data_IF_611116856649
#
_entry.id   IF_611116856649
#
_cell.length_a   1.000
_cell.length_b   1.000
_cell.length_c   1.000
_cell.angle_alpha   90.00
_cell.angle_beta   90.00
_cell.angle_gamma   90.00
#
_symmetry.space_group_name_H-M   'P 1'
#
loop_
_entity.id
_entity.type
_entity.pdbx_description
1 polymer ?
#
# COMPACT_ATOMS: atom_id res chain seq x y z
N UNK A 1 -2.86 -9.68 13.92
CA UNK A 1 -2.51 -8.10 13.94
C UNK A 1 -1.24 -7.54 13.90
N UNK A 2 -0.23 -8.46 14.81
CA UNK A 2 1.43 -8.27 14.67
C UNK A 2 1.80 -8.73 13.93
N UNK A 3 1.61 -9.75 13.20
CA UNK A 3 2.48 -9.41 11.89
C UNK A 3 1.79 -8.75 11.21
N UNK A 4 0.80 -7.99 10.66
CA UNK A 4 0.84 -6.68 9.93
C UNK A 4 1.12 -5.64 10.51
N UNK A 5 1.40 -5.58 11.74
CA UNK A 5 2.00 -4.46 12.72
C UNK A 5 4.08 -4.62 12.02
N UNK A 6 4.10 -5.99 11.88
CA UNK A 6 5.61 -5.79 11.63
C UNK A 6 5.98 -6.06 10.26
N UNK A 7 4.98 -6.17 9.22
CA UNK A 7 5.01 -5.42 7.72
C UNK A 7 5.25 -4.21 7.44
N UNK A 8 4.12 -3.71 8.44
CA UNK A 8 4.65 -2.10 8.22
C UNK A 8 5.53 -1.67 8.35
N UNK A 9 6.47 -2.34 10.14
CA UNK A 9 7.53 -1.94 10.87
C UNK A 9 8.61 -2.16 9.40
N UNK A 10 8.30 -3.68 8.79
CA UNK A 10 9.71 -3.38 7.74
C UNK A 10 9.26 -2.67 6.29
N UNK A 11 8.21 -1.61 6.66
CA UNK A 11 7.98 -0.88 5.14
C UNK A 11 7.37 -1.81 3.76
N UNK A 12 6.96 -3.20 4.47
CA UNK A 12 6.47 -3.75 2.65
C UNK A 12 6.93 -3.20 1.16
N UNK A 13 5.75 -2.20 1.69
CA UNK A 13 5.43 -1.28 -0.31
C UNK A 13 7.02 -1.04 -0.74
N UNK A 14 7.63 -0.54 0.17
CA UNK A 14 9.34 -0.02 -0.22
C UNK A 14 10.04 -1.09 0.01
N UNK A 15 10.03 -2.16 0.37
CA UNK A 15 11.29 -3.54 0.63
C UNK A 15 10.77 -4.38 0.05
N UNK A 16 9.93 -4.93 -0.29
CA UNK A 16 8.60 -6.11 -1.29
C UNK A 16 9.01 -7.07 -0.49
N UNK A 17 9.16 -6.40 1.59
CA UNK A 17 9.64 -7.62 2.26
C UNK A 17 8.13 -8.13 3.22
N UNK A 18 7.11 -8.71 2.19
CA UNK A 18 5.76 -9.08 3.22
C UNK A 18 5.84 -10.16 3.26
N UNK A 19 4.96 -10.73 4.70
CA UNK A 19 4.70 -11.89 5.44
C UNK A 19 4.07 -12.63 4.62
N UNK A 20 4.31 -13.60 3.84
CA UNK A 20 4.05 -14.49 2.74
C UNK A 20 2.87 -15.41 3.48
N UNK A 21 3.79 -15.96 4.72
CA UNK A 21 2.85 -16.97 5.06
C UNK A 21 1.30 -16.10 5.54
N UNK A 22 1.61 -14.52 5.84
CA UNK A 22 0.15 -14.14 6.25
C UNK A 22 -1.04 -14.34 5.33
N UNK A 23 -0.56 -14.43 3.87
CA UNK A 23 -1.54 -14.23 2.76
C UNK A 23 -1.91 -15.16 2.21
N UNK A 24 -3.36 -15.61 1.70
CA UNK A 24 -3.85 -16.72 0.87
C UNK A 24 -3.04 -16.33 -0.64
N UNK A 25 -2.39 -17.42 -1.13
CA UNK A 25 -1.72 -16.91 -2.60
C UNK A 25 -3.02 -16.68 -3.73
N UNK A 26 -3.49 -16.65 -3.27
CA UNK A 26 -4.63 -16.37 -4.34
C UNK A 26 -5.67 -15.03 -3.99
N UNK A 27 -4.85 -14.30 -2.88
CA UNK A 27 -5.61 -12.91 -2.04
C UNK A 27 -5.76 -11.50 -3.03
N UNK A 28 -6.78 -11.28 -3.58
CA UNK A 28 -7.37 -10.02 -4.16
C UNK A 28 -6.69 -9.27 -3.87
N UNK A 29 -5.93 -8.31 -4.61
CA UNK A 29 -5.00 -6.96 -4.69
C UNK A 29 -6.33 -6.07 -5.12
N UNK A 30 -6.86 -4.54 -4.49
CA UNK A 30 -7.17 -3.77 -5.50
C UNK A 30 -6.46 -2.43 -4.90
N UNK A 31 -6.62 -1.17 -5.65
CA UNK A 31 -6.76 0.14 -4.94
C UNK A 31 -7.71 1.38 -5.89
N UNK A 32 -7.64 2.21 -5.82
CA UNK A 32 -8.27 2.89 -6.57
C UNK A 32 -7.99 2.97 -8.01
N UNK A 33 -6.90 2.30 -8.72
CA UNK A 33 -6.89 2.58 -10.11
C UNK A 33 -7.07 0.59 -10.55
N UNK A 34 -6.29 -0.64 -10.26
CA UNK A 34 -6.81 -1.34 -10.19
C UNK A 34 -6.81 -2.34 -9.68
N UNK A 35 -7.23 -3.95 -9.70
CA UNK A 35 -8.01 -5.28 -9.22
C UNK A 35 -7.38 -6.08 -9.71
N UNK A 36 -6.83 -6.41 -9.15
CA UNK A 36 -5.84 -8.48 -10.01
C UNK A 36 -6.09 -9.52 -8.82
N UNK A 37 -5.98 -10.76 -8.84
CA UNK A 37 -5.50 -11.59 -7.96
C UNK A 37 -4.36 -12.16 -8.14
N UNK A 38 -4.07 -12.94 -7.22
CA UNK A 38 -2.54 -13.30 -6.75
C UNK A 38 -1.14 -13.23 -6.18
N UNK A 39 -0.56 -13.15 -5.13
CA UNK A 39 -0.01 -12.90 -4.49
C UNK A 39 1.45 -12.84 -5.09
N UNK A 40 1.80 -13.60 -6.01
CA UNK A 40 3.13 -13.50 -6.70
C UNK A 40 3.03 -12.20 -7.54
N UNK A 41 1.64 -12.10 -8.24
CA UNK A 41 2.11 -10.76 -9.37
C UNK A 41 1.66 -9.71 -8.35
N UNK A 42 1.02 -9.60 -6.85
CA UNK A 42 1.51 -8.42 -6.00
C UNK A 42 3.03 -7.93 -5.63
N UNK A 43 4.01 -9.17 -4.89
CA UNK A 43 5.19 -9.03 -5.55
C UNK A 43 5.72 -8.53 -5.87
N UNK A 44 5.76 -9.03 -8.13
CA UNK A 44 6.58 -8.30 -8.87
C UNK A 44 6.30 -6.82 -8.71
N UNK A 45 4.91 -6.71 -8.35
CA UNK A 45 4.62 -5.23 -9.01
C UNK A 45 5.01 -4.06 -8.01
N UNK A 46 5.48 -4.53 -6.87
CA UNK A 46 6.47 -4.28 -5.51
C UNK A 46 7.66 -3.86 -6.43
N UNK A 47 8.14 -4.76 -6.67
CA UNK A 47 9.65 -4.97 -6.94
C UNK A 47 9.59 -4.14 -8.44
N UNK A 48 8.54 -4.34 -9.14
CA UNK A 48 9.23 -2.79 -10.28
C UNK A 48 8.99 -1.13 -9.93
N UNK A 49 8.95 -1.22 -8.86
CA UNK A 49 7.75 0.04 -8.27
C UNK A 49 9.04 0.43 -7.44
N UNK A 50 9.47 -0.60 -6.41
CA UNK A 50 10.78 0.20 -5.45
C UNK A 50 11.92 0.76 -5.89
N UNK A 51 12.04 0.41 -6.93
CA UNK A 51 13.37 1.50 -7.60
C UNK A 51 13.28 2.81 -7.94
N UNK A 52 12.03 3.08 -8.51
CA UNK A 52 11.60 4.47 -8.59
C UNK A 52 11.65 5.48 -7.07
N UNK A 53 11.85 4.71 -6.15
CA UNK A 53 11.46 5.49 -4.98
C UNK A 53 12.74 6.26 -4.15
N UNK A 54 12.62 7.30 -4.00
CA UNK A 54 13.50 8.08 -3.39
C UNK A 54 13.45 8.87 -1.78
N UNK A 55 14.21 8.46 -0.85
CA UNK A 55 13.99 8.34 0.23
C UNK A 55 12.22 8.21 1.12
N UNK A 56 12.11 6.86 0.55
CA UNK A 56 10.31 6.12 0.45
C UNK A 56 10.07 6.40 2.44
N UNK A 57 8.94 6.86 2.59
CA UNK A 57 8.42 6.76 4.03
C UNK A 57 6.82 6.15 4.09
N UNK A 58 6.60 5.28 4.70
CA UNK A 58 5.93 4.83 4.95
C UNK A 58 5.30 4.45 6.67
N UNK A 59 4.09 5.88 6.65
CA UNK A 59 3.66 5.84 8.54
C UNK A 59 2.63 5.39 8.66
N UNK A 60 2.64 4.16 9.77
CA UNK A 60 1.66 3.47 10.14
C UNK A 60 0.57 4.11 11.52
N UNK A 61 -0.30 4.80 10.70
CA UNK A 61 -1.35 5.75 11.83
C UNK A 61 -1.96 4.95 12.72
N UNK A 62 -2.49 3.39 12.13
CA UNK A 62 -3.31 2.62 13.60
C UNK A 62 -3.71 1.75 12.55
N UNK A 63 -3.85 0.32 13.19
CA UNK A 63 -4.52 -0.97 12.74
C UNK A 63 -6.13 -0.79 13.67
N UNK A 64 -7.21 -1.75 13.20
CA UNK A 64 -7.90 -1.17 13.70
C UNK A 64 -8.59 -2.84 13.41
N UNK A 65 -9.49 -3.50 14.22
CA UNK A 65 -10.02 -4.97 13.71
C UNK A 65 -11.50 -4.25 13.75
N UNK A 66 -11.90 -4.49 12.15
CA UNK A 66 -13.53 -3.28 11.86
C UNK A 66 -14.79 -4.87 12.25
N UNK A 67 -14.05 -6.06 11.71
CA UNK A 67 -14.93 -7.08 12.27
C UNK A 67 -13.96 -8.54 12.40
N UNK A 68 -14.80 -9.38 12.89
CA UNK A 68 -14.15 -10.90 12.77
C UNK A 68 -13.38 -11.34 11.53
N UNK A 69 -13.92 -10.92 10.38
CA UNK A 69 -13.22 -10.99 9.51
C UNK A 69 -12.63 -10.09 8.45
N UNK A 70 -12.56 -8.91 9.47
CA UNK A 70 -11.84 -7.83 8.48
C UNK A 70 -10.90 -6.53 9.30
N UNK A 71 -9.84 -6.42 9.22
CA UNK A 71 -8.87 -5.49 9.79
C UNK A 71 -8.74 -4.40 8.55
N UNK A 72 -8.08 -3.22 9.38
CA UNK A 72 -8.09 -2.18 8.52
C UNK A 72 -6.56 -1.49 8.99
N UNK A 73 -6.08 -1.12 8.25
CA UNK A 73 -4.61 0.23 8.51
C UNK A 73 -4.61 1.15 7.84
N UNK A 74 -4.34 2.13 8.79
CA UNK A 74 -4.39 3.75 8.17
C UNK A 74 -2.94 3.74 8.44
N UNK A 75 -2.42 4.41 7.21
CA UNK A 75 -1.51 5.11 6.16
C UNK A 75 -0.91 6.31 6.07
N UNK A 76 0.25 6.62 5.94
CA UNK A 76 0.77 8.09 5.20
C UNK A 76 2.21 7.10 4.48
N UNK A 77 1.76 7.38 3.26
CA UNK A 77 3.42 7.23 2.21
C UNK A 77 3.61 8.62 1.67
N UNK A 78 5.30 8.88 1.75
CA UNK A 78 5.58 10.10 1.30
C UNK A 78 7.08 9.04 0.64
N UNK A 79 7.11 9.80 -0.54
CA UNK A 79 8.32 9.72 -1.21
C UNK A 79 8.70 10.62 -2.80
N UNK A 80 9.48 10.89 -3.17
CA UNK A 80 10.06 11.33 -4.15
C UNK A 80 10.78 10.31 -5.23
N UNK A 81 9.71 10.59 -6.37
CA UNK A 81 10.06 9.61 -7.90
C UNK A 81 10.99 10.37 -8.10
N UNK A 82 12.08 8.89 -8.54
CA UNK A 82 13.12 8.77 -9.44
C UNK A 82 12.82 9.36 -11.29
N UNK A 83 12.49 10.67 -11.59
CA UNK A 83 12.37 11.05 -12.66
C UNK A 83 12.90 12.27 -12.62
N UNK A 84 13.05 12.66 -13.71
CA UNK A 84 13.73 13.65 -13.86
C UNK A 84 13.09 15.17 -13.92
N UNK A 85 12.07 15.34 -13.14
CA UNK A 85 11.20 16.64 -12.25
C UNK A 85 11.30 16.34 -10.66
N UNK A 86 12.13 14.63 -10.46
CA UNK A 86 11.25 14.52 -9.11
C UNK A 86 10.20 14.92 -8.52
N UNK A 87 8.98 14.87 -9.01
CA UNK A 87 7.66 14.99 -8.12
C UNK A 87 8.00 14.05 -7.16
N UNK A 88 7.12 14.80 -5.62
CA UNK A 88 6.92 14.51 -4.57
C UNK A 88 5.66 13.36 -4.52
N UNK A 89 5.57 13.04 -3.40
CA UNK A 89 4.35 11.94 -3.53
C UNK A 89 4.00 12.15 -2.29
N UNK A 90 2.49 11.93 -2.00
CA UNK A 90 2.03 12.70 -0.32
C UNK A 90 0.76 11.89 -0.48
N UNK A 91 0.39 10.65 0.27
CA UNK A 91 -1.10 9.85 0.21
C UNK A 91 -1.10 9.65 1.27
N UNK A 92 -2.43 9.74 1.86
CA UNK A 92 -2.77 9.50 3.26
C UNK A 92 -4.08 8.33 2.27
N UNK A 93 -3.74 7.24 3.15
CA UNK A 93 -4.79 5.61 2.45
C UNK A 93 -5.51 5.11 4.02
N UNK A 94 -5.96 3.92 3.49
CA UNK A 94 -6.44 2.89 4.10
C UNK A 94 -5.93 1.17 3.65
N UNK A 95 -5.88 0.85 4.16
CA UNK A 95 -5.94 -0.57 3.54
C UNK A 95 -6.82 -1.66 4.32
N UNK A 96 -7.79 -2.51 4.35
CA UNK A 96 -8.76 -3.00 4.41
C UNK A 96 -8.17 -4.96 4.18
N UNK A 97 -8.04 -5.10 4.89
CA UNK A 97 -7.49 -7.10 5.13
C UNK A 97 -8.61 -7.54 5.48
N UNK A 98 -9.03 -8.26 3.96
CA UNK A 98 -10.29 -9.21 4.76
C UNK A 98 -9.69 -10.99 4.88
N UNK A 99 -9.92 -11.15 6.07
CA UNK A 99 -9.25 -12.51 6.30
C UNK A 99 -10.14 -13.77 5.84
N UNK A 100 -10.09 -14.95 5.31
CA UNK A 100 -10.34 -16.06 5.57
C UNK A 100 -9.80 -17.38 6.07
N UNK A 101 -9.86 -18.27 5.29
CA UNK A 101 -9.52 -19.34 6.37
C UNK A 101 -8.49 -19.56 7.07
N UNK A 102 -7.90 -20.23 8.00
CA UNK A 102 -6.96 -19.63 9.15
C UNK A 102 -6.71 -18.27 9.56
N UNK A 103 -7.12 -17.72 9.13
CA UNK A 103 -7.04 -15.95 9.84
C UNK A 103 -5.87 -15.42 8.18
N UNK A 104 -5.63 -16.48 7.34
CA UNK A 104 -5.30 -15.80 5.87
C UNK A 104 -5.94 -14.44 5.32
N UNK A 105 -5.15 -13.83 4.77
CA UNK A 105 -5.39 -12.80 4.46
C UNK A 105 -6.42 -12.80 3.02
N UNK A 106 -7.15 -12.73 2.16
CA UNK A 106 -7.91 -13.15 1.07
C UNK A 106 -8.54 -11.64 0.59
N UNK A 107 -8.20 -10.90 0.78
CA UNK A 107 -8.89 -9.64 0.20
C UNK A 107 -7.81 -8.45 0.88
N UNK A 108 -7.14 -7.77 0.40
CA UNK A 108 -6.16 -6.34 0.35
C UNK A 108 -6.74 -5.60 -0.26
N UNK A 109 -7.99 -5.01 0.28
CA UNK A 109 -8.03 -3.83 -0.73
C UNK A 109 -7.91 -2.25 -0.22
N UNK A 110 -7.14 -1.23 -1.34
CA UNK A 110 -6.56 0.03 -0.77
C UNK A 110 -7.66 1.19 -1.06
N UNK A 111 -7.61 1.99 -0.38
CA UNK A 111 -7.98 3.38 -0.61
C UNK A 111 -7.27 4.36 -0.09
N UNK A 112 -7.49 5.69 -1.16
CA UNK A 112 -6.46 6.75 -1.27
C UNK A 112 -7.25 7.76 -0.93
N UNK A 113 -6.71 8.59 -0.16
CA UNK A 113 -7.85 10.26 0.25
C UNK A 113 -7.61 11.12 -0.71
N UNK A 114 -6.84 10.95 -2.02
CA UNK A 114 -6.80 11.73 -3.57
C UNK A 114 -7.45 10.21 -4.52
N UNK A 115 -7.97 11.07 -5.60
CA UNK A 115 -8.27 10.76 -6.80
C UNK A 115 -7.29 9.73 -7.64
N UNK A 116 -7.52 8.84 -8.44
CA UNK A 116 -6.59 8.19 -9.13
C UNK A 116 -5.95 9.23 -10.62
N UNK A 117 -7.11 10.80 -10.57
CA UNK A 117 -6.75 11.48 -11.30
C UNK A 117 -5.77 12.32 -11.07
N UNK A 118 -6.14 12.72 -9.37
CA UNK A 118 -5.28 13.33 -8.63
C UNK A 118 -3.78 12.68 -8.50
N UNK A 119 -4.10 11.48 -8.38
CA UNK A 119 -2.27 10.68 -8.39
C UNK A 119 -1.53 10.88 -9.56
N UNK A 120 -2.49 11.18 -10.49
CA UNK A 120 -1.73 11.26 -12.64
C UNK A 120 -0.84 12.80 -11.74
N UNK A 121 -1.79 13.52 -11.16
CA UNK A 121 -1.27 15.06 -11.51
C UNK A 121 0.07 15.24 -10.64
N UNK A 122 -0.25 14.37 -9.64
CA UNK A 122 0.80 14.39 -8.60
C UNK A 122 2.10 13.72 -9.16
N UNK A 123 2.19 12.98 -9.99
CA UNK A 123 3.25 12.12 -10.42
C UNK A 123 3.95 13.13 -11.83
N UNK A 124 2.90 13.96 -12.15
CA UNK A 124 3.79 14.96 -13.30
C UNK A 124 4.30 15.71 -12.73
N UNK A 125 4.19 16.17 -11.28
CA UNK A 125 4.21 17.51 -10.31
C UNK A 125 3.34 18.75 -10.44
N UNK A 126 2.42 18.39 -11.18
CA UNK A 126 0.92 19.66 -10.78
C UNK A 126 0.47 19.69 -10.08
N UNK A 127 0.50 18.52 -9.08
CA UNK A 127 -0.47 18.81 -7.83
C UNK A 127 0.26 19.67 -7.07
N UNK A 128 -1.11 20.55 -6.20
CA UNK A 128 -0.30 21.34 -5.57
C UNK A 128 -0.17 20.55 -4.03
N UNK A 129 1.00 20.47 -3.48
CA UNK A 129 1.66 19.36 -2.47
C UNK A 129 0.25 19.91 -1.62
N UNK A 130 0.07 18.58 -0.75
CA UNK A 130 -0.93 18.80 0.81
C UNK A 130 -0.02 19.18 1.31
N UNK A 131 -0.65 19.69 2.74
CA UNK A 131 0.04 19.59 3.89
C UNK A 131 1.17 18.91 5.12
N UNK A 132 2.31 18.45 4.61
CA UNK A 132 2.93 17.45 5.37
C UNK A 132 3.32 17.98 6.79
#
# INVERSE_FOLDING_TARGET
MARLEDDYARMYFITGQLDEGLYDERCRFADPTISFEGLALYQSNLELLIPFLVDPNITLRGIQVVSKDAVCASWILATTLKLPWKPEIYVRGTTTYGLGKGFRVIDHVERWDISPWEAVLMVLGLHKNRAR
#
